data_IF_563364044300
#
_entry.id   IF_563364044300
#
_cell.length_a   1.000
_cell.length_b   1.000
_cell.length_c   1.000
_cell.angle_alpha   90.00
_cell.angle_beta   90.00
_cell.angle_gamma   90.00
#
_symmetry.space_group_name_H-M   'P 1'
#
loop_
_entity.id
_entity.type
_entity.pdbx_description
1 polymer ?
#
# COMPACT_ATOMS: atom_id res chain seq x y z
N UNK A 1 37.65 17.37 32.08
CA UNK A 1 36.81 16.93 32.08
C UNK A 1 36.09 18.03 31.26
N UNK A 2 36.00 19.09 31.53
CA UNK A 2 34.82 20.55 30.96
C UNK A 2 34.66 20.62 29.50
N UNK A 3 36.28 20.59 29.06
CA UNK A 3 36.37 20.69 27.74
C UNK A 3 35.77 20.13 26.56
N UNK A 4 36.09 18.27 27.29
CA UNK A 4 35.55 17.30 26.51
C UNK A 4 33.58 17.56 26.81
N UNK A 5 33.11 17.60 27.80
CA UNK A 5 31.64 18.25 27.69
C UNK A 5 30.77 19.33 26.91
N UNK A 6 31.41 20.34 26.87
CA UNK A 6 31.55 21.47 25.71
C UNK A 6 31.64 21.24 24.29
N UNK A 7 32.73 19.99 24.18
CA UNK A 7 32.60 19.99 22.49
C UNK A 7 31.43 18.90 22.20
N UNK A 8 30.90 17.78 23.41
CA UNK A 8 29.67 17.34 23.62
C UNK A 8 28.15 17.60 22.87
N UNK A 9 28.53 18.94 24.30
CA UNK A 9 26.97 19.77 23.74
C UNK A 9 26.86 20.42 22.15
N UNK A 10 27.91 20.72 21.89
CA UNK A 10 28.27 21.14 20.82
C UNK A 10 27.95 20.61 19.46
N UNK A 11 28.32 19.35 19.94
CA UNK A 11 28.02 17.98 18.73
C UNK A 11 26.29 17.81 18.87
N UNK A 12 25.85 17.57 19.91
CA UNK A 12 24.85 16.99 20.10
C UNK A 12 23.44 18.53 19.28
N UNK A 13 23.97 19.47 19.66
CA UNK A 13 23.36 20.60 19.27
C UNK A 13 23.03 20.75 18.23
N UNK A 14 24.60 20.69 16.92
CA UNK A 14 24.67 20.81 15.52
C UNK A 14 23.73 19.61 15.20
N UNK A 15 24.23 17.90 15.88
CA UNK A 15 23.63 17.17 15.26
C UNK A 15 21.98 17.07 14.77
N UNK A 16 21.42 17.40 16.44
CA UNK A 16 19.87 17.72 16.70
C UNK A 16 19.17 19.15 15.09
N UNK A 17 19.80 20.28 15.21
CA UNK A 17 19.86 20.89 13.85
C UNK A 17 20.01 20.72 12.68
N UNK A 18 20.90 19.85 12.44
CA UNK A 18 21.17 19.14 11.14
C UNK A 18 19.84 18.65 10.55
N UNK A 19 19.41 17.66 11.57
CA UNK A 19 18.25 17.18 11.60
C UNK A 19 17.00 17.35 11.33
N UNK A 20 16.95 18.06 12.08
CA UNK A 20 15.76 19.11 12.24
C UNK A 20 15.68 20.13 10.60
N UNK A 21 16.42 20.70 9.76
CA UNK A 21 16.90 21.50 8.81
C UNK A 21 16.89 20.27 7.14
N UNK A 22 17.19 18.82 7.82
CA UNK A 22 17.00 17.84 6.87
C UNK A 22 15.49 17.27 6.66
N UNK A 23 14.49 17.92 7.93
CA UNK A 23 13.74 17.44 7.67
C UNK A 23 12.61 18.42 7.13
N UNK A 24 13.08 19.80 7.54
CA UNK A 24 12.14 21.13 7.07
C UNK A 24 12.37 21.02 5.50
N UNK A 25 13.53 20.43 4.90
CA UNK A 25 14.53 20.83 3.51
C UNK A 25 13.61 19.65 2.74
N UNK A 26 13.16 18.01 3.61
CA UNK A 26 12.83 17.13 2.96
C UNK A 26 11.17 17.65 2.80
N UNK A 27 10.19 18.14 3.43
CA UNK A 27 9.14 18.69 3.79
C UNK A 27 8.75 20.23 2.74
N UNK A 28 9.95 21.09 2.62
CA UNK A 28 9.43 21.74 1.51
C UNK A 28 8.78 21.78 0.37
N UNK A 29 9.43 20.66 -0.56
CA UNK A 29 9.21 20.59 -1.94
C UNK A 29 7.48 19.77 -1.69
N UNK A 30 7.23 19.41 -0.66
CA UNK A 30 5.89 18.84 -0.57
C UNK A 30 4.91 19.96 -0.29
N UNK A 31 5.15 20.54 0.51
CA UNK A 31 4.34 21.82 1.08
C UNK A 31 4.22 23.18 0.62
N UNK A 32 5.56 23.62 -0.10
CA UNK A 32 5.81 25.09 -0.36
C UNK A 32 4.77 24.74 -1.70
N UNK A 33 4.97 24.16 -2.49
CA UNK A 33 4.37 24.25 -3.64
C UNK A 33 2.59 24.60 -3.97
N UNK A 34 1.87 23.69 -2.67
CA UNK A 34 0.76 23.67 -2.35
C UNK A 34 -0.10 25.32 -2.32
N UNK A 35 1.46 25.67 -1.45
CA UNK A 35 1.03 27.49 -1.14
C UNK A 35 0.65 28.15 -2.60
N UNK A 36 1.24 28.27 -3.22
CA UNK A 36 2.10 28.40 -4.54
C UNK A 36 0.25 28.42 -5.24
N UNK A 37 -0.44 27.07 -4.92
CA UNK A 37 -1.67 26.52 -6.13
C UNK A 37 -1.00 25.42 -7.02
N UNK A 38 -0.17 24.61 -6.87
CA UNK A 38 0.14 23.43 -7.61
C UNK A 38 -0.51 22.18 -6.42
N UNK A 39 -0.51 21.43 -7.11
CA UNK A 39 -1.18 19.96 -6.46
C UNK A 39 0.11 19.32 -7.42
N UNK A 40 0.48 18.21 -6.14
CA UNK A 40 1.37 17.63 -6.00
C UNK A 40 1.38 15.55 -6.38
N UNK A 41 1.54 15.33 -7.51
CA UNK A 41 1.50 13.60 -8.06
C UNK A 41 2.48 12.75 -8.32
N UNK A 42 2.41 11.72 -7.52
CA UNK A 42 3.22 10.97 -7.87
C UNK A 42 3.85 10.07 -9.20
N UNK A 43 4.48 9.68 -10.17
CA UNK A 43 4.24 9.24 -11.61
C UNK A 43 4.38 7.75 -10.91
N UNK A 44 3.70 6.79 -11.30
CA UNK A 44 3.63 5.08 -10.81
C UNK A 44 3.48 4.14 -11.67
N UNK A 45 3.15 4.47 -13.14
CA UNK A 45 3.30 3.66 -14.31
C UNK A 45 4.40 4.22 -15.47
N UNK A 46 4.63 3.47 -16.15
CA UNK A 46 5.65 3.90 -17.20
C UNK A 46 5.26 4.80 -18.46
N UNK A 47 3.95 4.84 -18.12
CA UNK A 47 3.59 5.74 -19.59
C UNK A 47 4.01 7.30 -20.39
N UNK A 48 4.87 7.71 -19.31
CA UNK A 48 5.37 9.18 -19.42
C UNK A 48 7.11 8.35 -19.72
N UNK A 49 7.22 7.81 -19.93
CA UNK A 49 9.35 7.15 -19.95
C UNK A 49 9.15 7.78 -21.91
N UNK A 50 10.19 7.71 -21.70
CA UNK A 50 11.67 8.63 -20.73
C UNK A 50 11.53 10.28 -20.28
N UNK A 51 10.53 10.72 -20.63
CA UNK A 51 10.47 11.98 -20.56
C UNK A 51 10.16 12.18 -19.23
N UNK A 52 8.95 11.87 -18.45
CA UNK A 52 8.71 11.59 -16.79
C UNK A 52 9.04 10.10 -16.33
N UNK A 53 10.29 10.06 -15.87
CA UNK A 53 10.89 8.67 -15.20
C UNK A 53 9.62 8.53 -13.94
N UNK A 54 9.31 6.36 -14.01
CA UNK A 54 8.79 6.07 -12.91
C UNK A 54 9.26 6.58 -11.38
N UNK A 55 8.69 7.11 -10.55
CA UNK A 55 8.98 7.74 -9.38
C UNK A 55 9.49 8.74 -9.26
N UNK A 56 9.13 9.62 -10.37
CA UNK A 56 8.75 10.86 -10.45
C UNK A 56 7.99 11.87 -9.59
N UNK A 57 7.97 13.24 -9.02
CA UNK A 57 6.97 14.00 -8.33
C UNK A 57 6.46 14.89 -9.36
N UNK A 58 5.55 15.02 -9.92
CA UNK A 58 4.61 16.27 -10.60
C UNK A 58 4.11 17.69 -9.71
N UNK A 59 4.54 18.52 -10.30
CA UNK A 59 3.42 19.82 -9.66
C UNK A 59 2.39 20.28 -10.82
N UNK A 60 1.18 19.92 -10.66
CA UNK A 60 0.25 20.37 -11.64
C UNK A 60 -0.48 22.15 -11.23
N UNK A 61 -0.40 22.88 -12.02
CA UNK A 61 -1.30 23.96 -11.52
C UNK A 61 -2.91 23.94 -12.43
N UNK A 62 -4.23 24.05 -11.65
CA UNK A 62 -5.33 24.79 -12.59
C UNK A 62 -5.28 25.37 -13.08
N UNK A 63 -5.50 25.22 -14.68
CA UNK A 63 -5.20 26.10 -15.83
C UNK A 63 -7.17 25.72 -16.18
N UNK A 64 -8.02 27.12 -16.88
CA UNK A 64 -9.13 26.61 -17.61
C UNK A 64 -8.89 25.37 -18.73
N UNK A 65 -9.97 24.82 -19.29
CA UNK A 65 -9.42 23.50 -19.89
C UNK A 65 -9.09 24.41 -21.73
N UNK A 66 -9.85 25.31 -21.73
CA UNK A 66 -9.70 26.69 -22.66
C UNK A 66 -7.93 26.89 -22.97
N UNK A 67 -7.17 27.06 -21.98
CA UNK A 67 -5.98 27.32 -21.85
C UNK A 67 -5.23 26.35 -21.76
N UNK A 68 -5.32 24.75 -22.02
CA UNK A 68 -4.46 24.31 -22.34
C UNK A 68 -3.89 23.79 -23.68
N UNK A 69 -2.43 23.55 -24.40
CA UNK A 69 -2.72 23.47 -25.84
C UNK A 69 -2.12 22.14 -26.11
N UNK A 70 -2.18 22.00 -27.34
CA UNK A 70 -1.89 20.66 -27.78
C UNK A 70 0.01 20.69 -27.11
N UNK A 71 0.27 19.38 -26.63
CA UNK A 71 1.29 19.20 -26.21
C UNK A 71 1.79 19.65 -25.24
N UNK A 72 0.91 20.30 -24.28
CA UNK A 72 0.83 20.12 -22.65
C UNK A 72 0.90 18.56 -21.84
N UNK A 73 1.44 18.55 -20.83
CA UNK A 73 1.21 17.55 -19.95
C UNK A 73 0.07 17.79 -19.08
N UNK A 74 -1.13 17.35 -18.65
CA UNK A 74 -2.21 17.35 -18.05
C UNK A 74 -2.46 16.56 -16.93
N UNK A 75 -2.46 16.44 -15.50
CA UNK A 75 -2.84 15.47 -15.15
C UNK A 75 -4.31 15.72 -14.95
N UNK A 76 -5.53 14.44 -14.62
CA UNK A 76 -6.60 14.69 -14.84
C UNK A 76 -6.91 13.15 -14.14
N UNK A 77 -8.33 12.88 -13.87
CA UNK A 77 -8.85 12.02 -13.37
C UNK A 77 -9.40 10.72 -14.64
N UNK A 78 -8.85 9.78 -14.37
CA UNK A 78 -9.19 8.95 -15.55
C UNK A 78 -10.90 8.08 -15.89
N UNK A 79 -11.19 8.08 -17.16
CA UNK A 79 -12.43 7.64 -17.41
C UNK A 79 -13.43 6.56 -16.64
N UNK A 80 -14.68 7.23 -16.20
CA UNK A 80 -16.08 6.30 -15.25
C UNK A 80 -15.86 5.92 -14.17
N UNK A 81 -14.67 6.39 -13.02
CA UNK A 81 -14.84 5.69 -11.74
C UNK A 81 -14.18 7.44 -11.18
N UNK A 82 -13.66 8.09 -12.32
CA UNK A 82 -13.59 9.51 -11.34
C UNK A 82 -12.09 9.80 -10.48
N UNK A 83 -11.39 8.84 -10.14
CA UNK A 83 -10.69 8.34 -9.78
C UNK A 83 -9.03 8.22 -9.40
N UNK A 84 -8.79 6.97 -10.32
CA UNK A 84 -7.15 7.10 -11.16
C UNK A 84 -6.89 8.29 -11.61
N UNK A 85 -5.77 9.17 -10.77
CA UNK A 85 -5.04 9.97 -10.99
C UNK A 85 -4.16 9.85 -12.56
N UNK A 86 -4.19 10.35 -13.81
CA UNK A 86 -3.24 10.04 -14.87
C UNK A 86 -2.56 11.26 -14.99
N UNK A 87 -1.63 11.15 -15.67
CA UNK A 87 -0.47 12.18 -16.42
C UNK A 87 -0.28 12.11 -17.77
N UNK A 88 -0.62 12.72 -18.70
CA UNK A 88 -0.70 12.60 -20.07
C UNK A 88 -0.50 13.59 -20.70
N UNK A 89 -0.36 13.67 -22.25
CA UNK A 89 -0.03 14.66 -22.82
C UNK A 89 -0.97 14.65 -23.74
N UNK A 90 -1.40 16.16 -23.81
CA UNK A 90 -2.99 16.29 -24.46
C UNK A 90 -2.34 16.25 -26.21
N UNK A 91 -2.35 15.43 -27.23
CA UNK A 91 -2.53 15.08 -28.53
C UNK A 91 -3.92 16.07 -29.28
N UNK A 92 -5.01 16.60 -28.98
CA UNK A 92 -6.25 17.52 -29.32
C UNK A 92 -6.82 17.91 -27.73
N UNK A 93 -7.37 18.97 -27.76
CA UNK A 93 -7.87 20.03 -26.96
C UNK A 93 -9.24 20.33 -28.04
N UNK A 94 -10.57 19.49 -27.67
CA UNK A 94 -11.78 19.35 -28.71
C UNK A 94 -12.57 20.14 -27.74
N UNK A 95 -12.42 21.90 -27.84
CA UNK A 95 -13.28 22.85 -27.28
C UNK A 95 -14.92 22.78 -27.78
N UNK A 96 -15.49 22.78 -28.50
CA UNK A 96 -16.44 22.01 -28.90
C UNK A 96 -17.19 21.14 -28.27
N UNK A 97 -16.40 19.72 -28.20
CA UNK A 97 -17.34 18.59 -27.51
C UNK A 97 -16.60 18.49 -25.78
N UNK A 98 -16.03 19.37 -25.30
CA UNK A 98 -15.25 19.74 -24.05
C UNK A 98 -14.40 18.28 -23.51
N UNK A 99 -13.65 18.40 -24.47
CA UNK A 99 -13.07 16.78 -24.53
C UNK A 99 -11.60 17.14 -25.09
N UNK A 100 -10.25 16.18 -24.28
CA UNK A 100 -9.17 16.10 -24.47
C UNK A 100 -8.95 14.84 -25.17
N UNK A 101 -8.16 15.07 -26.40
CA UNK A 101 -7.44 13.39 -26.45
C UNK A 101 -6.03 13.68 -25.97
N UNK A 102 -5.34 12.14 -24.96
CA UNK A 102 -4.19 12.37 -24.63
C UNK A 102 -3.47 10.99 -24.82
N UNK A 103 -2.43 11.22 -25.09
CA UNK A 103 -1.39 9.62 -24.96
C UNK A 103 -0.49 9.91 -23.90
N UNK A 104 -0.57 8.88 -23.38
CA UNK A 104 1.33 8.72 -22.66
C UNK A 104 2.42 8.89 -23.67
N UNK A 105 3.52 9.28 -22.99
CA UNK A 105 4.81 9.83 -23.94
C UNK A 105 5.10 8.36 -24.80
N UNK A 106 5.01 7.37 -23.77
CA UNK A 106 5.73 6.08 -24.37
C UNK A 106 4.36 5.29 -24.71
N UNK A 107 3.44 5.44 -24.98
CA UNK A 107 2.16 4.53 -25.11
C UNK A 107 2.18 5.10 -27.12
N UNK A 108 2.27 3.30 -27.36
CA UNK A 108 1.69 3.45 -29.27
C UNK A 108 0.41 4.12 -30.05
N UNK A 109 -0.11 4.69 -29.14
CA UNK A 109 -1.56 5.12 -29.61
C UNK A 109 -2.07 5.76 -28.72
N UNK A 110 -3.05 6.80 -29.18
CA UNK A 110 -4.00 8.05 -28.33
C UNK A 110 -4.54 6.81 -27.39
N UNK A 111 -4.82 7.52 -26.19
CA UNK A 111 -6.34 6.96 -25.17
C UNK A 111 -7.47 6.71 -25.81
N UNK A 112 -7.62 5.84 -25.62
CA UNK A 112 -8.78 4.95 -26.83
C UNK A 112 -10.13 6.03 -25.70
N UNK A 113 -10.18 6.68 -24.99
CA UNK A 113 -11.08 7.56 -24.09
C UNK A 113 -11.00 8.86 -24.51
N UNK A 114 -11.64 9.78 -24.83
CA UNK A 114 -11.92 10.83 -24.60
C UNK A 114 -11.74 11.63 -23.54
N UNK A 115 -11.04 12.71 -22.70
CA UNK A 115 -11.29 13.03 -21.17
C UNK A 115 -11.41 14.46 -21.25
N UNK A 116 -12.90 14.23 -20.75
CA UNK A 116 -13.98 15.29 -20.12
C UNK A 116 -13.29 16.58 -20.07
N UNK A 117 -13.48 18.02 -20.07
CA UNK A 117 -13.03 18.87 -19.28
C UNK A 117 -12.98 18.83 -17.36
N UNK A 118 -14.24 18.69 -17.10
CA UNK A 118 -14.92 18.39 -16.09
C UNK A 118 -13.35 17.72 -15.11
N UNK A 119 -12.96 16.24 -15.77
CA UNK A 119 -11.03 15.57 -15.38
C UNK A 119 -10.51 16.17 -15.40
N UNK A 120 -10.07 17.24 -15.90
CA UNK A 120 -8.94 17.97 -15.61
C UNK A 120 -8.47 18.07 -13.93
N UNK A 121 -8.18 17.83 -13.82
CA UNK A 121 -6.62 18.64 -12.36
C UNK A 121 -5.97 19.70 -12.60
N UNK A 122 -5.21 19.76 -13.35
CA UNK A 122 -4.33 20.93 -13.82
C UNK A 122 -2.98 20.21 -15.02
N UNK A 123 -2.37 21.37 -15.62
CA UNK A 123 -1.14 21.52 -16.33
C UNK A 123 0.04 21.06 -15.45
N UNK A 124 0.80 20.12 -16.05
CA UNK A 124 2.27 19.89 -15.27
C UNK A 124 3.29 20.92 -15.56
N UNK A 125 3.62 21.90 -14.21
CA UNK A 125 4.60 22.93 -14.75
C UNK A 125 6.03 22.16 -14.29
N UNK A 126 5.98 21.51 -13.38
CA UNK A 126 7.21 21.08 -12.83
C UNK A 126 7.43 19.58 -12.13
N UNK A 127 8.58 18.99 -12.67
CA UNK A 127 9.15 17.79 -12.30
C UNK A 127 9.97 17.75 -11.66
N UNK A 128 10.00 16.82 -10.63
CA UNK A 128 11.39 16.62 -9.41
C UNK A 128 11.43 14.89 -9.71
N UNK A 129 12.16 14.73 -10.34
CA UNK A 129 12.85 12.86 -10.98
C UNK A 129 12.57 12.30 -8.88
N UNK A 130 12.65 10.96 -9.32
CA UNK A 130 13.20 10.00 -8.12
C UNK A 130 12.20 10.84 -6.93
N UNK A 131 11.52 11.63 -6.47
CA UNK A 131 10.89 12.33 -5.45
C UNK A 131 9.18 11.70 -4.91
N UNK A 132 8.77 11.21 -6.15
CA UNK A 132 7.29 10.80 -6.07
C UNK A 132 7.74 9.61 -5.17
N UNK A 133 8.21 8.87 -4.90
CA UNK A 133 8.67 7.52 -4.21
C UNK A 133 8.53 7.91 -2.69
N UNK A 134 9.59 9.20 -2.61
CA UNK A 134 9.42 9.60 -1.30
C UNK A 134 8.16 10.54 -0.73
N UNK A 135 7.43 11.01 -1.61
CA UNK A 135 6.25 11.15 -1.64
C UNK A 135 4.72 10.71 -1.04
N UNK A 136 5.24 9.43 -1.22
CA UNK A 136 4.61 8.17 -1.77
C UNK A 136 4.50 7.51 0.18
N UNK A 137 5.67 7.06 0.19
CA UNK A 137 6.37 6.93 1.40
C UNK A 137 5.92 7.60 2.89
N UNK A 138 6.13 9.28 2.15
CA UNK A 138 5.51 10.15 3.19
C UNK A 138 3.55 9.99 3.35
N UNK A 139 3.06 9.73 2.46
CA UNK A 139 1.68 9.65 2.44
C UNK A 139 1.00 8.67 3.17
N UNK A 140 2.26 7.30 3.60
CA UNK A 140 1.76 5.90 4.20
C UNK A 140 1.81 6.19 5.91
N UNK A 141 1.05 5.46 6.15
CA UNK A 141 0.85 5.69 8.08
C UNK A 141 2.71 5.79 8.57
N UNK A 142 3.18 4.68 7.60
CA UNK A 142 4.73 4.20 8.58
C UNK A 142 5.69 5.18 8.16
N UNK A 143 5.46 5.76 7.07
CA UNK A 143 6.26 7.19 6.73
C UNK A 143 6.21 8.28 7.81
N UNK A 144 4.50 8.69 8.11
CA UNK A 144 4.81 9.68 9.00
C UNK A 144 4.87 9.38 10.19
N UNK A 145 4.74 8.17 10.81
CA UNK A 145 5.08 7.74 12.16
C UNK A 145 6.93 7.26 11.95
N UNK A 146 8.07 7.53 11.14
CA UNK A 146 8.64 7.31 10.77
C UNK A 146 9.57 9.21 10.49
N UNK A 147 8.75 9.76 10.69
CA UNK A 147 8.69 11.30 10.33
C UNK A 147 8.87 11.93 11.87
N UNK A 148 7.74 11.29 12.25
CA UNK A 148 7.61 11.68 13.99
C UNK A 148 8.50 11.13 14.62
N UNK A 149 8.83 10.36 14.82
CA UNK A 149 10.32 9.59 15.30
C UNK A 149 11.46 9.95 15.18
N UNK A 150 11.50 10.66 13.34
CA UNK A 150 12.95 11.19 13.31
C UNK A 150 13.15 12.66 14.08
N UNK A 151 11.79 13.69 13.91
CA UNK A 151 11.78 14.46 14.62
C UNK A 151 11.59 14.49 16.17
N UNK A 152 11.44 13.42 16.53
CA UNK A 152 11.50 13.61 17.53
C UNK A 152 12.36 13.57 18.43
N UNK A 153 13.80 12.57 17.57
CA UNK A 153 15.20 12.41 18.03
C UNK A 153 15.82 13.43 17.76
N UNK A 154 15.62 13.92 16.55
CA UNK A 154 16.25 15.81 16.56
C UNK A 154 16.04 16.92 17.73
N UNK A 155 14.54 16.55 18.41
CA UNK A 155 14.78 17.17 19.22
C UNK A 155 14.72 16.88 20.20
N UNK A 156 15.18 15.83 20.80
CA UNK A 156 15.86 15.62 22.28
C UNK A 156 17.10 15.69 21.70
N UNK A 157 18.12 15.45 21.00
CA UNK A 157 19.49 15.74 20.67
C UNK A 157 19.74 17.71 20.76
N UNK A 158 18.88 18.13 20.32
CA UNK A 158 18.76 19.72 20.62
C UNK A 158 19.08 19.95 22.03
N UNK A 159 17.58 19.30 22.68
CA UNK A 159 17.81 19.61 23.96
C UNK A 159 18.93 18.79 24.76
N UNK A 160 19.19 17.44 24.61
CA UNK A 160 20.72 17.13 25.20
C UNK A 160 21.69 18.37 25.00
N UNK A 161 21.98 18.45 23.88
CA UNK A 161 23.04 19.56 23.62
C UNK A 161 23.23 20.92 24.77
N UNK A 162 21.84 21.59 24.86
CA UNK A 162 21.11 22.51 25.33
C UNK A 162 21.10 22.25 27.26
N UNK A 163 20.97 21.09 27.84
CA UNK A 163 21.39 20.40 29.11
C UNK A 163 22.77 20.55 29.50
N UNK A 164 23.69 19.83 28.33
CA UNK A 164 24.89 19.70 28.69
C UNK A 164 25.79 21.15 28.96
N UNK A 165 25.22 21.95 28.46
CA UNK A 165 25.94 23.16 28.53
C UNK A 165 25.74 24.29 29.56
N UNK A 166 24.27 23.87 30.04
CA UNK A 166 23.43 24.89 31.33
C UNK A 166 24.44 24.74 32.74
N UNK A 167 25.10 23.14 32.98
CA UNK A 167 25.56 22.61 33.81
C UNK A 167 27.64 23.07 34.22
N UNK A 168 27.64 23.89 32.85
CA UNK A 168 29.13 24.42 33.25
C UNK A 168 28.90 26.05 33.42
N UNK A 169 27.59 26.37 34.11
CA UNK A 169 27.57 27.89 34.86
C UNK A 169 27.27 28.10 36.17
N UNK A 170 27.22 26.86 36.73
CA UNK A 170 26.91 27.06 38.57
C UNK A 170 28.16 25.98 38.84
N UNK A 171 29.16 27.06 39.23
CA UNK A 171 30.48 26.80 40.23
C UNK A 171 29.59 26.66 41.82
N UNK A 172 29.79 26.33 42.61
CA UNK A 172 29.10 26.86 44.15
C UNK A 172 30.20 27.39 44.60
N UNK A 173 29.41 28.49 45.19
CA UNK A 173 30.16 29.42 45.88
C UNK A 173 30.06 28.48 47.86
N UNK A 174 31.18 28.65 47.97
CA UNK A 174 31.40 27.65 49.28
C UNK A 174 31.48 28.82 50.16
N UNK A 175 30.70 28.91 51.20
CA UNK A 175 30.60 29.66 52.34
C UNK A 175 32.34 29.15 52.93
N UNK A 176 33.16 30.19 53.89
CA UNK A 176 33.97 30.03 55.12
C UNK A 176 34.42 31.14 55.84
N UNK A 177 33.68 31.22 56.64
CA UNK A 177 34.07 32.18 57.70
C UNK A 177 35.54 31.50 58.19
N UNK A 178 36.16 32.72 58.91
CA UNK A 178 37.32 33.28 59.95
C UNK A 178 38.62 32.87 59.60
N UNK A 179 39.80 33.42 60.05
CA UNK A 179 40.08 34.22 61.06
C UNK A 179 41.40 35.75 60.30
N UNK A 180 41.43 36.46 61.35
CA UNK A 180 42.08 37.86 60.93
C UNK A 180 43.75 37.93 61.02
N UNK A 181 44.40 38.46 60.50
CA UNK A 181 45.47 39.19 61.21
C UNK A 181 45.39 40.68 60.82
N UNK A 182 46.23 41.49 61.48
CA UNK A 182 46.43 43.05 61.95
C UNK A 182 47.08 44.00 60.54
N UNK A 183 47.06 45.10 60.77
CA UNK A 183 48.40 45.98 60.45
C UNK A 183 48.29 46.81 59.22
N UNK A 184 48.44 48.35 59.78
CA UNK A 184 48.83 49.52 58.64
C UNK A 184 48.10 50.81 57.98
N UNK A 185 48.61 51.36 58.90
CA UNK A 185 47.85 53.02 58.13
C UNK A 185 49.01 53.35 57.08
N UNK A 186 48.27 54.22 56.06
CA UNK A 186 48.36 55.24 55.25
C UNK A 186 48.04 56.11 54.54
N UNK A 187 47.20 57.30 55.12
CA UNK A 187 46.51 58.10 53.75
C UNK A 187 46.87 58.29 52.53
N UNK A 188 46.48 59.17 51.82
CA UNK A 188 46.88 59.39 50.47
C UNK A 188 45.65 59.68 49.58
N UNK A 189 44.89 61.16 49.09
CA UNK A 189 44.28 61.56 48.01
C UNK A 189 44.47 61.47 46.85
N UNK A 190 43.56 61.33 45.74
CA UNK A 190 43.89 61.21 44.40
C UNK A 190 42.76 61.06 43.53
N UNK A 191 42.57 62.00 42.61
CA UNK A 191 41.39 62.52 42.08
C UNK A 191 41.59 61.73 40.80
N UNK A 192 40.66 61.24 39.71
CA UNK A 192 40.19 61.28 38.38
C UNK A 192 39.38 60.36 38.03
N UNK A 193 37.76 60.97 37.49
CA UNK A 193 37.12 60.38 36.74
C UNK A 193 36.86 59.01 35.75
N UNK A 194 35.88 58.87 34.85
CA UNK A 194 34.90 57.68 35.43
C UNK A 194 34.61 56.74 34.66
N UNK A 195 33.22 56.09 35.16
CA UNK A 195 32.64 55.04 33.72
C UNK A 195 31.92 53.76 34.49
N UNK A 196 30.91 53.62 33.79
CA UNK A 196 29.81 52.55 34.29
C UNK A 196 28.98 52.54 34.74
N UNK A 197 27.96 53.24 33.78
CA UNK A 197 26.45 52.93 33.84
C UNK A 197 26.23 51.46 33.58
N UNK A 198 24.78 51.35 34.20
CA UNK A 198 24.17 49.92 34.09
C UNK A 198 24.20 48.61 35.08
N UNK A 199 22.99 49.59 36.26
CA UNK A 199 22.45 48.82 37.39
C UNK A 199 21.31 47.82 36.29
N UNK A 200 20.89 46.60 36.70
CA UNK A 200 19.74 46.11 36.44
C UNK A 200 19.37 45.45 34.91
N UNK A 201 20.12 43.80 34.98
CA UNK A 201 18.63 43.06 34.89
C UNK A 201 19.03 41.81 34.62
N UNK A 202 19.19 40.74 35.53
CA UNK A 202 19.61 39.42 36.07
C UNK A 202 18.27 38.95 35.44
N UNK A 203 17.80 38.29 34.72
CA UNK A 203 16.91 37.13 34.21
C UNK A 203 17.00 35.98 34.73
N UNK A 204 16.96 35.84 36.24
CA UNK A 204 16.57 34.38 36.91
C UNK A 204 15.85 33.29 35.54
N UNK A 205 16.42 32.36 35.01
CA UNK A 205 15.24 31.57 34.60
C UNK A 205 15.05 30.41 35.48
N UNK A 206 13.61 30.73 35.86
CA UNK A 206 12.81 30.03 37.01
C UNK A 206 13.25 28.67 37.11
N UNK A 207 13.25 28.08 38.10
CA UNK A 207 13.18 26.61 38.27
C UNK A 207 11.90 25.82 37.54
N UNK A 208 10.86 26.66 37.49
CA UNK A 208 9.85 26.78 36.36
C UNK A 208 10.20 26.20 35.14
N UNK A 209 11.02 27.19 34.66
CA UNK A 209 11.46 26.88 33.21
C UNK A 209 11.81 25.42 32.93
N UNK A 210 12.64 25.18 33.84
CA UNK A 210 13.66 23.53 34.28
C UNK A 210 12.13 22.76 34.39
N UNK A 211 11.31 22.87 34.99
CA UNK A 211 10.11 21.80 35.28
C UNK A 211 9.75 21.34 33.84
N UNK A 212 8.80 22.86 33.23
CA UNK A 212 7.92 23.06 32.25
C UNK A 212 9.00 22.01 30.92
N UNK A 213 10.25 22.10 30.71
CA UNK A 213 10.74 21.61 29.53
C UNK A 213 10.81 20.14 29.84
N UNK A 214 11.29 19.75 31.31
CA UNK A 214 11.65 18.12 31.53
C UNK A 214 9.80 17.76 31.57
N UNK A 215 8.75 17.93 31.59
CA UNK A 215 7.18 17.79 31.36
C UNK A 215 7.24 17.82 30.17
N UNK A 216 7.51 18.77 28.84
CA UNK A 216 7.42 18.37 27.42
C UNK A 216 8.09 17.52 26.88
N UNK A 217 9.44 17.08 27.49
CA UNK A 217 10.55 15.95 27.08
C UNK A 217 9.41 14.67 27.21
N UNK A 218 8.55 14.82 28.87
CA UNK A 218 8.18 13.62 29.26
C UNK A 218 6.75 13.09 28.08
N UNK A 219 6.25 14.72 27.91
CA UNK A 219 5.40 14.04 27.08
C UNK A 219 5.63 13.46 25.65
N UNK A 220 6.56 14.66 25.41
CA UNK A 220 6.68 14.35 24.16
C UNK A 220 7.07 12.57 23.71
N UNK A 221 8.49 12.20 24.79
CA UNK A 221 8.56 11.11 24.96
C UNK A 221 7.45 9.72 25.08
N UNK A 222 6.48 10.26 25.67
CA UNK A 222 4.79 9.30 25.97
C UNK A 222 4.18 9.18 24.28
N UNK A 223 4.06 10.66 23.85
CA UNK A 223 3.58 10.39 22.47
C UNK A 223 4.56 9.50 21.62
N UNK A 224 5.90 9.63 21.53
CA UNK A 224 6.62 8.85 20.93
C UNK A 224 6.63 7.21 20.89
N UNK A 225 6.55 6.81 22.20
CA UNK A 225 6.30 5.34 22.57
C UNK A 225 4.53 5.09 22.10
N UNK A 226 3.92 5.58 22.09
CA UNK A 226 2.65 6.03 22.13
C UNK A 226 2.50 5.82 20.42
N UNK A 227 3.33 6.17 19.42
CA UNK A 227 3.36 5.86 18.65
C UNK A 227 4.32 4.98 17.84
N UNK A 228 5.04 4.32 18.60
CA UNK A 228 6.18 3.09 18.25
C UNK A 228 5.07 2.29 18.68
N UNK A 229 4.76 2.06 19.83
CA UNK A 229 3.46 0.99 20.04
C UNK A 229 2.29 0.78 19.13
N UNK A 230 1.48 2.22 18.56
CA UNK A 230 0.70 1.69 17.64
C UNK A 230 1.52 1.21 16.58
N UNK A 231 2.23 1.51 15.79
CA UNK A 231 2.60 0.98 14.90
C UNK A 231 3.49 -0.84 14.72
N UNK A 232 4.01 -1.23 16.21
CA UNK A 232 4.07 -2.00 16.20
C UNK A 232 3.07 -2.81 16.55
N UNK A 233 1.87 -2.66 16.81
CA UNK A 233 0.68 -3.34 16.89
C UNK A 233 -0.14 -3.54 15.76
N UNK A 234 -0.01 -2.56 15.04
CA UNK A 234 -0.47 -2.88 13.39
C UNK A 234 0.44 -3.69 12.70
N UNK A 235 1.41 -4.08 12.74
CA UNK A 235 2.71 -4.65 11.35
C UNK A 235 2.97 -6.00 12.19
N UNK A 236 2.59 -6.26 14.19
CA UNK A 236 2.11 -7.85 14.71
C UNK A 236 0.77 -8.04 14.27
N UNK A 237 -0.52 -7.05 13.75
CA UNK A 237 -1.68 -7.52 12.74
C UNK A 237 -1.56 -7.97 11.72
N UNK A 238 -0.68 -7.56 11.29
CA UNK A 238 -0.33 -7.98 9.83
C UNK A 238 0.10 -9.28 9.35
N UNK A 239 1.51 -9.05 10.36
CA UNK A 239 2.13 -9.94 10.37
C UNK A 239 1.17 -11.52 11.00
N UNK A 240 0.63 -11.22 12.10
CA UNK A 240 -0.20 -12.56 12.98
C UNK A 240 -1.56 -12.80 12.17
N UNK A 241 -2.01 -11.81 11.07
CA UNK A 241 -3.24 -12.32 10.39
C UNK A 241 -2.01 -13.22 8.99
N UNK A 242 -1.09 -13.01 8.33
CA UNK A 242 -0.34 -13.64 7.66
C UNK A 242 -0.06 -15.14 7.80
N UNK A 243 0.29 -15.19 9.08
CA UNK A 243 0.74 -16.51 9.61
C UNK A 243 -0.84 -17.31 10.08
N UNK A 244 -1.73 -16.90 10.34
CA UNK A 244 -3.04 -17.94 10.49
C UNK A 244 -3.43 -18.01 9.11
N UNK A 245 -3.47 -17.79 7.86
CA UNK A 245 -3.39 -17.88 6.85
C UNK A 245 -2.89 -19.52 6.22
N UNK A 246 -1.45 -18.82 6.73
CA UNK A 246 -0.67 -20.03 6.21
C UNK A 246 -0.27 -21.25 7.55
N UNK A 247 -1.07 -21.11 8.44
CA UNK A 247 -0.67 -21.93 9.27
C UNK A 247 -2.00 -22.82 8.83
N UNK A 248 -3.46 -22.26 8.36
CA UNK A 248 -4.56 -22.74 7.66
C UNK A 248 -4.02 -23.78 6.40
N UNK A 249 -3.55 -23.07 5.96
CA UNK A 249 -2.85 -23.38 4.37
C UNK A 249 -2.01 -25.07 4.89
N UNK A 250 -1.18 -25.03 6.53
CA UNK A 250 -0.80 -25.79 6.29
C UNK A 250 -1.52 -27.00 7.24
N UNK A 251 -2.58 -26.84 8.07
CA UNK A 251 -3.37 -27.77 8.68
C UNK A 251 -4.60 -28.61 7.90
N UNK A 252 -5.13 -27.41 6.53
CA UNK A 252 -6.26 -28.17 6.09
C UNK A 252 -6.01 -28.26 4.71
N UNK A 253 -4.52 -28.25 4.17
CA UNK A 253 -4.29 -28.86 2.67
C UNK A 253 -2.89 -29.85 2.79
N UNK A 254 -2.97 -30.03 1.67
CA UNK A 254 -1.71 -31.50 1.43
C UNK A 254 -1.57 -31.57 0.40
N UNK A 255 -0.44 -31.62 0.14
CA UNK A 255 0.39 -31.62 -1.29
C UNK A 255 -0.10 -33.00 -2.00
N UNK A 256 -0.67 -33.45 -2.78
CA UNK A 256 -1.25 -33.86 -3.38
C UNK A 256 -0.19 -35.30 -4.29
N UNK A 257 1.24 -34.99 -4.24
CA UNK A 257 2.39 -35.92 -4.51
C UNK A 257 2.85 -36.64 -3.47
N UNK A 258 2.52 -37.78 -3.25
CA UNK A 258 3.49 -39.06 -2.82
C UNK A 258 4.04 -38.92 -1.55
N UNK A 259 2.74 -39.28 -0.19
CA UNK A 259 3.77 -40.06 0.44
C UNK A 259 2.98 -41.39 0.41
N UNK A 260 3.56 -42.26 0.04
CA UNK A 260 4.01 -43.70 0.17
C UNK A 260 3.60 -44.24 1.64
N UNK A 261 2.38 -44.76 1.70
CA UNK A 261 1.61 -45.28 3.21
C UNK A 261 1.53 -46.67 2.10
N UNK A 262 2.19 -47.50 2.47
CA UNK A 262 1.75 -48.70 2.30
C UNK A 262 2.97 -50.19 1.86
N UNK A 263 3.70 -50.46 2.61
CA UNK A 263 5.59 -51.61 2.02
C UNK A 263 4.60 -52.38 1.71
N UNK A 264 5.11 -52.94 0.39
CA UNK A 264 5.07 -54.63 0.41
C UNK A 264 4.05 -54.36 -0.96
N UNK A 265 4.63 -54.62 -2.48
CA UNK A 265 5.64 -55.30 -2.85
C UNK A 265 5.77 -54.74 -4.51
N UNK A 266 7.33 -55.05 -4.45
CA UNK A 266 7.65 -54.86 -5.89
C UNK A 266 7.40 -56.61 -6.95
N UNK A 267 6.58 -56.36 -7.56
CA UNK A 267 6.62 -57.05 -8.84
C UNK A 267 5.45 -56.41 -9.95
N UNK A 268 5.61 -55.53 -11.00
CA UNK A 268 5.59 -55.86 -12.29
C UNK A 268 5.53 -54.92 -13.31
N UNK A 269 6.78 -54.52 -14.05
CA UNK A 269 6.30 -53.72 -15.27
C UNK A 269 5.19 -53.83 -15.94
N UNK A 270 4.48 -52.41 -16.20
CA UNK A 270 3.81 -51.93 -17.14
C UNK A 270 3.58 -50.67 -17.40
N UNK A 271 4.25 -50.86 -18.64
CA UNK A 271 4.04 -49.46 -19.69
C UNK A 271 2.76 -48.70 -19.54
N UNK A 272 3.28 -47.28 -18.93
CA UNK A 272 2.31 -45.82 -18.65
C UNK A 272 1.44 -45.77 -19.67
N UNK A 273 0.53 -46.18 -20.60
CA UNK A 273 -0.06 -45.68 -21.30
C UNK A 273 -1.21 -44.29 -21.18
N UNK A 274 -0.15 -43.57 -21.68
CA UNK A 274 -0.67 -42.06 -22.18
C UNK A 274 -2.01 -41.43 -22.14
N UNK A 275 -2.69 -41.43 -20.52
CA UNK A 275 -3.86 -40.69 -20.11
C UNK A 275 -3.46 -40.36 -19.17
N UNK A 276 -2.34 -39.49 -18.59
CA UNK A 276 -2.89 -38.91 -17.40
C UNK A 276 -4.01 -37.84 -16.97
N UNK A 277 -4.59 -38.00 -16.24
CA UNK A 277 -5.30 -37.41 -15.67
C UNK A 277 -4.82 -36.19 -14.59
N UNK A 278 -4.86 -35.01 -15.19
CA UNK A 278 -4.22 -33.54 -14.35
C UNK A 278 -5.13 -33.52 -13.16
N UNK A 279 -3.67 -33.97 -11.94
CA UNK A 279 -3.86 -34.37 -11.41
C UNK A 279 -3.93 -33.02 -9.66
N UNK A 280 -4.97 -32.53 -9.15
CA UNK A 280 -4.44 -31.29 -8.72
C UNK A 280 -3.14 -31.08 -7.69
N UNK A 281 -2.45 -29.91 -7.37
CA UNK A 281 -1.67 -29.96 -6.65
C UNK A 281 -1.41 -30.13 -5.51
N UNK A 282 -2.61 -30.02 -4.89
CA UNK A 282 -3.11 -30.15 -3.23
C UNK A 282 -4.40 -31.11 -3.11
N UNK A 283 -4.70 -31.31 -1.89
CA UNK A 283 -6.37 -31.82 -1.08
C UNK A 283 -6.58 -31.09 -0.26
N UNK A 284 -8.16 -30.34 0.09
CA UNK A 284 -8.32 -29.66 1.31
C UNK A 284 -9.22 -30.98 2.31
N UNK A 285 -9.06 -30.56 3.14
CA UNK A 285 -9.93 -30.96 4.55
C UNK A 285 -11.19 -30.31 4.25
N UNK A 286 -12.08 -30.60 3.77
CA UNK A 286 -13.68 -29.44 4.11
C UNK A 286 -14.43 -30.61 5.13
N UNK A 287 -14.23 -31.30 5.92
CA UNK A 287 -14.80 -31.91 7.14
C UNK A 287 -14.42 -31.09 7.86
N UNK A 288 -12.84 -30.79 8.16
CA UNK A 288 -12.88 -30.13 9.38
C UNK A 288 -12.50 -28.45 9.29
N UNK A 289 -12.34 -27.89 8.02
CA UNK A 289 -12.58 -26.64 7.69
C UNK A 289 -14.22 -26.18 8.07
N UNK A 290 -14.98 -27.36 7.73
CA UNK A 290 -16.69 -26.71 7.88
C UNK A 290 -17.25 -27.11 9.62
N UNK A 291 -16.44 -28.18 10.17
CA UNK A 291 -16.55 -28.17 11.82
C UNK A 291 -16.35 -26.64 12.52
N UNK A 292 -15.34 -26.18 11.94
CA UNK A 292 -15.11 -24.79 12.50
C UNK A 292 -15.88 -24.25 11.95
N UNK A 293 -16.17 -23.81 11.00
CA UNK A 293 -16.88 -22.95 10.35
C UNK A 293 -17.74 -23.58 9.19
N UNK A 294 -19.05 -23.23 9.28
CA UNK A 294 -19.89 -23.78 8.24
C UNK A 294 -19.78 -22.68 7.27
N UNK A 295 -19.98 -21.86 7.58
CA UNK A 295 -19.48 -20.73 5.93
C UNK A 295 -18.17 -21.06 5.32
N UNK A 296 -17.49 -22.16 5.03
CA UNK A 296 -16.41 -22.02 4.36
C UNK A 296 -17.48 -23.52 3.39
N UNK A 297 -17.04 -22.42 2.24
CA UNK A 297 -17.77 -22.44 0.47
C UNK A 297 -16.56 -23.54 -0.24
N UNK A 298 -14.96 -22.89 -0.06
CA UNK A 298 -13.77 -23.40 -0.97
C UNK A 298 -13.06 -23.37 -0.40
N UNK A 299 -12.02 -23.69 -1.27
CA UNK A 299 -10.95 -23.46 -1.10
C UNK A 299 -9.95 -22.73 -2.54
N UNK A 300 -9.01 -21.43 -2.52
CA UNK A 300 -8.49 -20.66 -3.56
C UNK A 300 -6.94 -20.84 -3.42
N UNK A 301 -6.51 -21.48 -4.49
CA UNK A 301 -4.93 -21.30 -4.52
C UNK A 301 -4.55 -21.07 -5.97
N UNK A 302 -3.28 -20.85 -5.99
CA UNK A 302 -2.40 -20.76 -7.31
C UNK A 302 -1.05 -20.43 -6.78
N UNK A 303 -0.15 -21.79 -7.12
CA UNK A 303 0.84 -21.77 -7.25
C UNK A 303 2.14 -20.46 -6.96
N UNK A 304 3.04 -20.80 -6.14
CA UNK A 304 3.94 -19.85 -6.76
C UNK A 304 3.71 -17.94 -6.17
N UNK A 305 2.15 -17.99 -5.59
CA UNK A 305 2.03 -16.90 -4.94
C UNK A 305 1.19 -17.08 -3.99
N UNK A 306 1.36 -15.60 -3.36
CA UNK A 306 0.69 -15.48 -1.70
C UNK A 306 -1.02 -16.00 -2.11
N UNK A 307 -1.81 -16.74 -2.98
CA UNK A 307 -2.76 -16.95 -3.06
C UNK A 307 -2.93 -18.49 -2.26
N UNK A 308 -3.19 -18.54 -1.46
CA UNK A 308 -3.91 -19.93 -0.36
C UNK A 308 -4.51 -19.78 0.32
N UNK A 309 -5.86 -19.66 0.31
CA UNK A 309 -6.83 -19.61 1.49
C UNK A 309 -8.37 -19.89 1.27
N UNK A 310 -8.75 -20.31 2.21
CA UNK A 310 -10.10 -21.01 2.48
C UNK A 310 -11.15 -19.61 1.86
N UNK A 311 -11.90 -20.24 1.31
CA UNK A 311 -13.14 -19.66 0.67
C UNK A 311 -14.58 -19.44 1.15
N UNK A 312 -15.13 -18.77 1.57
CA UNK A 312 -16.29 -17.93 2.78
C UNK A 312 -17.76 -17.72 2.07
N UNK A 313 -18.68 -17.80 2.30
CA UNK A 313 -20.50 -17.66 1.91
C UNK A 313 -20.92 -17.23 2.66
N UNK A 314 -21.06 -16.01 3.07
CA UNK A 314 -21.66 -15.05 4.09
C UNK A 314 -22.99 -14.90 3.60
N UNK A 315 -24.32 -14.31 4.13
CA UNK A 315 -25.18 -14.12 4.08
C UNK A 315 -25.47 -12.67 2.87
N UNK A 316 -24.39 -11.71 3.08
CA UNK A 316 -24.47 -10.73 2.76
C UNK A 316 -22.67 -10.48 2.41
N UNK A 317 -22.25 -9.37 1.86
CA UNK A 317 -21.13 -9.30 1.14
C UNK A 317 -20.14 -8.61 2.38
N UNK A 318 -20.92 -8.38 3.26
CA UNK A 318 -20.24 -7.29 4.51
C UNK A 318 -19.42 -7.63 5.65
N UNK A 319 -20.26 -9.12 6.07
CA UNK A 319 -19.94 -9.49 7.28
C UNK A 319 -18.11 -10.30 6.68
N UNK A 320 -17.85 -10.98 5.72
CA UNK A 320 -16.30 -11.25 5.65
C UNK A 320 -15.41 -10.59 4.88
N UNK A 321 -15.91 -9.09 4.79
CA UNK A 321 -15.15 -8.00 4.45
C UNK A 321 -14.40 -7.44 5.82
N UNK A 322 -15.11 -7.92 7.27
CA UNK A 322 -14.06 -7.57 8.01
C UNK A 322 -13.94 -8.56 9.18
N UNK A 323 -13.92 -9.66 8.91
CA UNK A 323 -14.22 -11.40 9.85
C UNK A 323 -13.26 -12.14 8.93
N UNK A 324 -12.53 -12.80 9.81
CA UNK A 324 -11.36 -14.25 9.12
C UNK A 324 -12.23 -15.51 9.19
N UNK A 325 -11.78 -16.47 8.46
CA UNK A 325 -12.39 -17.38 8.05
C UNK A 325 -12.97 -18.60 9.33
N UNK A 326 -12.46 -17.93 10.67
CA UNK A 326 -12.76 -18.57 12.19
C UNK A 326 -14.16 -17.62 11.99
N UNK A 327 -14.25 -16.53 11.83
CA UNK A 327 -15.32 -15.69 12.00
C UNK A 327 -14.93 -14.35 12.90
N UNK A 328 -13.71 -14.64 13.65
CA UNK A 328 -12.70 -13.86 13.95
C UNK A 328 -12.96 -12.30 13.53
N UNK A 329 -13.00 -11.34 14.63
CA UNK A 329 -12.76 -9.72 13.91
C UNK A 329 -10.83 -9.36 12.44
N UNK A 330 -11.41 -9.44 11.69
CA UNK A 330 -9.68 -9.08 11.05
C UNK A 330 -10.02 -8.15 10.35
N UNK A 331 -9.16 -7.15 9.93
CA UNK A 331 -8.85 -6.31 9.25
C UNK A 331 -8.82 -6.47 7.84
N UNK A 332 -7.74 -8.09 7.47
CA UNK A 332 -7.80 -8.70 6.01
C UNK A 332 -8.90 -9.29 5.58
N UNK A 333 -9.78 -9.43 6.36
CA UNK A 333 -11.47 -9.86 6.07
C UNK A 333 -10.40 -11.14 5.75
N UNK A 334 -11.49 -12.03 4.80
CA UNK A 334 -11.24 -13.67 4.09
C UNK A 334 -11.76 -13.36 2.74
N UNK A 335 -11.40 -14.26 2.13
CA UNK A 335 -12.02 -14.70 0.67
C UNK A 335 -13.47 -15.46 0.82
N UNK A 336 -14.55 -14.27 0.04
CA UNK A 336 -15.64 -14.96 0.04
C UNK A 336 -16.33 -14.87 -1.23
N UNK A 337 -17.45 -15.34 -1.12
CA UNK A 337 -18.78 -15.59 -2.64
C UNK A 337 -19.47 -14.57 -2.72
N UNK A 338 -19.64 -14.05 -3.77
CA UNK A 338 -20.65 -12.81 -3.83
C UNK A 338 -22.53 -13.66 -3.08
N UNK A 339 -23.19 -12.90 -2.02
CA UNK A 339 -23.76 -12.98 -1.27
C UNK A 339 -25.17 -13.42 -2.57
N UNK A 340 -25.45 -12.76 -3.90
CA UNK A 340 -26.38 -13.28 -4.75
C UNK A 340 -25.94 -14.44 -5.12
N UNK A 341 -24.87 -15.40 -5.41
CA UNK A 341 -24.28 -16.36 -6.24
C UNK A 341 -25.28 -17.70 -5.37
N UNK A 342 -25.23 -18.36 -6.14
CA UNK A 342 -26.07 -19.70 -5.37
C UNK A 342 -24.91 -20.60 -4.73
N UNK A 343 -25.22 -21.05 -3.51
CA UNK A 343 -24.62 -21.87 -2.70
C UNK A 343 -23.98 -23.30 -3.19
N UNK A 344 -22.65 -23.86 -3.46
CA UNK A 344 -22.29 -24.87 -3.95
C UNK A 344 -21.49 -24.78 -5.25
N UNK A 345 -21.15 -22.90 -6.03
CA UNK A 345 -20.78 -22.79 -6.96
C UNK A 345 -21.96 -23.13 -7.73
N UNK A 346 -23.09 -22.97 -8.02
CA UNK A 346 -24.18 -23.57 -8.45
C UNK A 346 -24.39 -22.89 -10.10
N UNK A 347 -24.09 -21.62 -9.91
CA UNK A 347 -24.02 -20.49 -10.89
C UNK A 347 -23.15 -20.72 -12.16
N UNK A 348 -23.72 -20.96 -13.34
CA UNK A 348 -22.37 -20.55 -14.31
C UNK A 348 -21.29 -19.27 -14.25
N UNK A 349 -21.40 -17.93 -13.17
CA UNK A 349 -20.47 -18.14 -12.74
C UNK A 349 -20.23 -17.31 -11.15
N UNK A 350 -19.58 -17.59 -11.04
CA UNK A 350 -18.92 -17.21 -9.12
C UNK A 350 -18.10 -15.96 -9.09
N UNK A 351 -18.98 -15.56 -8.60
CA UNK A 351 -17.65 -14.03 -8.04
C UNK A 351 -17.09 -14.00 -6.88
N UNK A 352 -15.74 -14.06 -6.32
CA UNK A 352 -14.94 -13.64 -4.97
C UNK A 352 -14.53 -12.64 -4.76
N UNK A 353 -14.61 -12.38 -3.82
CA UNK A 353 -14.16 -11.00 -3.55
C UNK A 353 -12.81 -10.94 -2.12
N UNK A 354 -11.42 -10.71 -2.34
CA UNK A 354 -10.86 -10.42 -1.02
C UNK A 354 -10.18 -8.74 -0.94
N UNK A 355 -9.64 -7.97 0.00
CA UNK A 355 -9.32 -7.64 0.11
C UNK A 355 -7.63 -7.34 -0.64
N UNK A 356 -8.02 -6.21 -1.24
CA UNK A 356 -6.31 -5.44 -1.34
C UNK A 356 -5.38 -5.39 -0.24
N UNK A 357 -4.29 -6.10 0.05
CA UNK A 357 -3.70 -5.81 1.06
C UNK A 357 -2.39 -5.33 0.45
N UNK A 358 -1.67 -4.05 1.77
CA UNK A 358 -0.92 -3.29 1.78
C UNK A 358 0.55 -4.34 1.62
N UNK A 359 0.65 -5.85 2.09
CA UNK A 359 1.42 -6.76 2.14
C UNK A 359 1.79 -7.65 1.10
N UNK A 360 0.56 -7.40 -0.08
CA UNK A 360 0.85 -8.01 -0.62
C UNK A 360 -0.25 -9.72 -0.53
N UNK A 361 -0.72 -9.69 0.53
CA UNK A 361 -1.56 -10.83 1.24
C UNK A 361 -3.31 -10.75 0.79
N UNK A 362 -3.96 -11.55 0.43
CA UNK A 362 -4.99 -11.93 -0.16
C UNK A 362 -5.38 -11.61 -1.22
N UNK A 363 -5.88 -11.01 -1.78
CA UNK A 363 -6.23 -10.56 -3.52
C UNK A 363 -5.16 -8.62 -4.13
N UNK A 364 -4.25 -8.36 -3.06
CA UNK A 364 -3.49 -8.01 -3.49
C UNK A 364 -2.95 -8.18 -4.79
N UNK A 365 -2.20 -9.35 -4.87
CA UNK A 365 -1.66 -10.09 -6.06
C UNK A 365 -2.58 -9.96 -7.53
N UNK A 366 -3.56 -10.30 -7.27
CA UNK A 366 -4.03 -9.82 -8.74
C UNK A 366 -4.05 -8.58 -9.49
N UNK A 367 -3.59 -8.06 -9.18
CA UNK A 367 -2.57 -7.07 -9.74
C UNK A 367 -1.60 -7.39 -10.67
N UNK A 368 -1.14 -8.09 -10.08
CA UNK A 368 0.50 -8.88 -10.93
C UNK A 368 0.04 -9.81 -12.14
N UNK A 369 -1.25 -9.61 -12.77
CA UNK A 369 -1.63 -10.35 -13.63
C UNK A 369 -1.56 -9.32 -14.67
N UNK A 370 -1.48 -8.09 -14.62
CA UNK A 370 -1.57 -7.18 -15.53
C UNK A 370 -0.01 -7.14 -16.36
N UNK A 371 0.78 -7.91 -15.57
CA UNK A 371 2.26 -7.98 -16.76
C UNK A 371 2.01 -9.28 -17.28
N UNK A 372 2.33 -9.15 -18.26
CA UNK A 372 2.14 -10.65 -19.61
C UNK A 372 3.23 -11.47 -19.09
N UNK A 373 4.44 -11.33 -18.67
CA UNK A 373 5.30 -12.59 -18.04
C UNK A 373 4.72 -13.07 -16.58
N UNK A 374 3.92 -12.86 -15.78
CA UNK A 374 3.92 -13.15 -14.72
C UNK A 374 2.21 -13.54 -14.94
N UNK A 375 1.57 -13.47 -16.10
CA UNK A 375 0.51 -14.30 -16.90
C UNK A 375 1.25 -15.46 -16.87
N UNK A 376 2.16 -15.63 -17.64
CA UNK A 376 2.97 -17.28 -18.59
C UNK A 376 3.50 -18.03 -17.36
N UNK A 377 4.19 -17.51 -16.61
CA UNK A 377 4.50 -17.79 -15.76
C UNK A 377 3.12 -19.06 -14.46
N UNK A 378 2.09 -17.91 -14.54
CA UNK A 378 0.89 -18.54 -13.58
C UNK A 378 -0.37 -18.37 -14.02
N UNK A 379 -0.70 -18.90 -15.61
CA UNK A 379 -1.61 -19.15 -15.95
C UNK A 379 -3.21 -19.56 -15.58
N UNK A 380 -2.59 -20.66 -14.35
CA UNK A 380 -3.71 -21.49 -13.86
C UNK A 380 -4.08 -20.88 -12.50
N UNK A 381 -4.78 -21.40 -11.76
CA UNK A 381 -5.47 -20.99 -10.75
C UNK A 381 -6.39 -22.47 -10.45
N UNK A 382 -6.56 -22.84 -8.82
CA UNK A 382 -7.40 -23.84 -8.64
C UNK A 382 -8.20 -23.48 -7.53
N UNK A 383 -9.35 -24.19 -7.60
CA UNK A 383 -10.64 -23.80 -7.13
C UNK A 383 -11.19 -25.25 -6.35
N UNK A 384 -10.85 -25.26 -5.09
CA UNK A 384 -11.24 -26.98 -4.54
C UNK A 384 -12.68 -25.95 -4.03
N UNK A 385 -13.79 -27.42 -3.86
CA UNK A 385 -14.99 -27.27 -2.87
C UNK A 385 -15.36 -28.77 -2.57
N UNK A 386 -15.96 -29.11 -1.69
CA UNK A 386 -16.45 -29.77 -1.13
C UNK A 386 -16.98 -31.10 -2.03
N UNK A 387 -17.56 -30.24 -2.87
CA UNK A 387 -18.29 -31.73 -3.88
C UNK A 387 -17.08 -31.82 -5.81
N UNK A 388 -16.88 -30.68 -6.03
CA UNK A 388 -15.81 -31.07 -7.20
C UNK A 388 -14.76 -29.56 -7.16
N UNK A 389 -13.55 -30.27 -7.88
CA UNK A 389 -12.13 -29.58 -7.85
C UNK A 389 -12.17 -29.14 -9.10
N UNK A 390 -11.70 -27.73 -9.66
CA UNK A 390 -11.66 -27.05 -10.68
C UNK A 390 -10.28 -26.56 -10.74
N UNK A 391 -9.91 -26.98 -12.27
CA UNK A 391 -8.80 -26.05 -12.43
C UNK A 391 -9.45 -24.51 -13.26
N UNK A 392 -8.78 -23.54 -12.97
CA UNK A 392 -9.52 -22.26 -13.15
C UNK A 392 -8.20 -21.66 -14.17
N UNK A 393 -9.17 -21.46 -15.12
CA UNK A 393 -7.85 -21.10 -16.33
C UNK A 393 -7.73 -19.82 -16.94
N UNK A 394 -7.32 -18.70 -16.33
CA UNK A 394 -7.17 -17.47 -16.06
C UNK A 394 -7.37 -16.80 -18.14
N UNK A 395 -8.36 -15.97 -18.37
CA UNK A 395 -8.60 -15.60 -19.69
C UNK A 395 -8.50 -14.55 -19.56
N UNK A 396 -8.56 -12.76 -18.80
CA UNK A 396 -8.46 -11.75 -18.51
C UNK A 396 -8.60 -11.21 -17.68
N UNK A 397 -7.51 -10.23 -17.33
CA UNK A 397 -7.43 -9.13 -16.20
C UNK A 397 -7.56 -7.81 -16.60
N UNK A 398 -8.12 -6.97 -15.77
CA UNK A 398 -7.98 -5.67 -15.94
C UNK A 398 -8.90 -4.90 -14.47
N UNK A 399 -8.43 -3.49 -14.78
CA UNK A 399 -9.14 -2.29 -13.85
C UNK A 399 -10.19 -2.20 -14.46
N UNK A 400 -11.56 -2.06 -13.22
CA UNK A 400 -12.84 -1.75 -13.90
C UNK A 400 -13.19 -0.95 -12.31
N UNK A 401 -14.41 -0.60 -12.54
CA UNK A 401 -15.57 0.29 -11.35
C UNK A 401 -16.13 -0.87 -10.40
N UNK A 402 -16.47 -0.70 -9.35
CA UNK A 402 -17.24 -1.41 -8.54
C UNK A 402 -18.74 -1.85 -9.04
N UNK A 403 -19.29 -0.81 -10.01
CA UNK A 403 -20.79 -1.36 -10.67
C UNK A 403 -20.24 -1.05 -12.04
N UNK A 404 -19.25 -1.60 -12.75
CA UNK A 404 -19.23 -2.07 -14.07
C UNK A 404 -19.81 -3.60 -13.75
N UNK A 405 -20.42 -4.01 -15.22
CA UNK A 405 -20.63 -5.05 -15.93
C UNK A 405 -19.86 -6.41 -15.29
N UNK A 406 -18.57 -6.53 -15.03
CA UNK A 406 -17.68 -7.03 -14.49
C UNK A 406 -18.38 -7.96 -13.55
N UNK A 407 -19.81 -7.35 -12.23
CA UNK A 407 -20.32 -8.29 -11.38
C UNK A 407 -21.76 -8.87 -11.75
N UNK A 408 -21.76 -8.78 -13.18
CA UNK A 408 -22.68 -9.86 -13.91
C UNK A 408 -22.83 -10.75 -13.53
N UNK A 409 -24.07 -11.16 -12.78
CA UNK A 409 -24.26 -13.07 -12.27
C UNK A 409 -24.78 -13.62 -13.74
N UNK A 410 -24.77 -15.22 -14.24
CA UNK A 410 -24.85 -15.54 -14.95
C UNK A 410 -25.53 -16.92 -13.72
N UNK A 411 -27.06 -17.51 -14.00
CA UNK A 411 -27.30 -18.61 -13.12
C UNK A 411 -27.38 -19.83 -14.28
N UNK A 412 -27.07 -19.22 -15.58
CA UNK A 412 -27.24 -20.69 -16.36
C UNK A 412 -26.08 -20.39 -17.63
N UNK A 413 -25.19 -21.29 -18.35
CA UNK A 413 -24.57 -21.37 -19.24
C UNK A 413 -25.44 -20.80 -20.33
N UNK A 414 -24.30 -20.35 -21.24
CA UNK A 414 -25.46 -19.73 -22.69
C UNK A 414 -24.58 -18.71 -23.45
N UNK A 415 -25.27 -18.20 -24.65
CA UNK A 415 -24.92 -17.17 -25.50
C UNK A 415 -24.05 -15.77 -24.54
N UNK A 416 -25.00 -15.73 -23.87
CA UNK A 416 -24.86 -14.19 -23.06
C UNK A 416 -23.28 -14.26 -21.72
N UNK A 417 -23.38 -15.70 -21.11
CA UNK A 417 -21.91 -15.69 -20.74
C UNK A 417 -20.92 -15.50 -21.53
N UNK A 418 -20.92 -15.94 -22.85
CA UNK A 418 -19.62 -16.01 -23.99
C UNK A 418 -19.82 -14.83 -24.19
N UNK A 419 -20.39 -14.14 -24.55
CA UNK A 419 -20.33 -12.69 -25.54
C UNK A 419 -19.97 -11.81 -23.60
N UNK A 420 -20.32 -11.86 -22.69
CA UNK A 420 -20.01 -11.53 -21.50
C UNK A 420 -18.22 -11.69 -21.75
N UNK A 421 -17.45 -12.97 -21.50
CA UNK A 421 -16.23 -13.18 -21.53
C UNK A 421 -15.67 -12.50 -22.50
N UNK A 422 -16.03 -12.63 -23.88
CA UNK A 422 -15.33 -11.77 -25.16
C UNK A 422 -15.06 -10.65 -24.42
N UNK A 423 -15.92 -10.12 -24.29
CA UNK A 423 -16.06 -8.11 -24.05
C UNK A 423 -14.91 -8.23 -22.76
N UNK A 424 -14.53 -9.08 -21.70
CA UNK A 424 -14.03 -9.32 -20.66
C UNK A 424 -12.98 -9.83 -21.39
N UNK A 425 -12.41 -10.72 -22.57
CA UNK A 425 -10.96 -10.66 -22.81
C UNK A 425 -10.59 -9.71 -23.47
N UNK A 426 -11.49 -8.64 -24.47
CA UNK A 426 -11.10 -7.31 -25.67
C UNK A 426 -10.63 -6.68 -24.26
N UNK A 427 -10.82 -6.33 -23.16
CA UNK A 427 -10.33 -5.60 -22.08
C UNK A 427 -8.98 -5.45 -20.76
N UNK A 428 -8.76 -6.97 -21.13
CA UNK A 428 -7.43 -7.57 -20.62
C UNK A 428 -5.88 -7.01 -20.91
N UNK A 429 -5.01 -6.52 -20.07
CA UNK A 429 -4.15 -6.20 -19.86
C UNK A 429 -3.03 -7.65 -19.99
N UNK A 430 -3.17 -9.07 -19.92
CA UNK A 430 -2.46 -9.82 -20.46
C UNK A 430 -3.25 -10.46 -21.72
N UNK A 431 -2.80 -11.37 -22.53
CA UNK A 431 -3.12 -12.04 -23.76
C UNK A 431 -2.72 -13.23 -23.28
N UNK A 432 -4.20 -13.69 -22.99
CA UNK A 432 -4.27 -15.52 -22.72
C UNK A 432 -4.00 -16.30 -23.83
N UNK A 433 -3.30 -17.55 -23.40
CA UNK A 433 -3.00 -18.83 -24.58
C UNK A 433 -4.32 -19.48 -25.51
N UNK A 434 -3.92 -19.04 -26.83
CA UNK A 434 -5.09 -19.53 -27.51
C UNK A 434 -5.28 -20.92 -27.33
N UNK A 435 -4.55 -21.62 -26.82
CA UNK A 435 -4.51 -23.02 -26.42
C UNK A 435 -5.76 -22.88 -25.40
N UNK A 436 -5.83 -22.13 -24.46
CA UNK A 436 -6.98 -22.40 -23.46
C UNK A 436 -8.29 -21.53 -23.97
N UNK A 437 -8.27 -20.49 -25.29
CA UNK A 437 -9.39 -20.23 -25.82
C UNK A 437 -10.16 -21.46 -26.61
N UNK A 438 -11.28 -22.04 -25.54
CA UNK A 438 -12.09 -23.40 -26.23
C UNK A 438 -12.14 -22.55 -27.59
N UNK A 439 -11.83 -23.83 -28.10
CA UNK A 439 -11.88 -23.89 -30.05
C UNK A 439 -13.34 -23.95 -30.30
N UNK A 440 -13.53 -22.83 -30.82
CA UNK A 440 -15.04 -22.79 -31.83
C UNK A 440 -14.84 -22.59 -33.09
N UNK A 441 -15.10 -23.39 -33.53
CA UNK A 441 -16.03 -23.62 -34.74
C UNK A 441 -17.02 -25.18 -34.29
N UNK A 442 -17.64 -24.66 -34.32
CA UNK A 442 -18.92 -25.16 -33.97
C UNK A 442 -19.15 -25.37 -32.73
N UNK A 443 -19.65 -24.42 -32.31
CA UNK A 443 -20.50 -24.23 -30.97
C UNK A 443 -21.27 -25.04 -30.32
N UNK A 444 -20.99 -26.43 -30.37
CA UNK A 444 -21.50 -27.50 -29.09
C UNK A 444 -20.75 -27.76 -28.25
N UNK A 445 -20.12 -26.79 -26.89
CA UNK A 445 -20.29 -26.89 -25.75
C UNK A 445 -20.37 -25.18 -25.53
N UNK A 446 -20.95 -24.73 -24.88
CA UNK A 446 -20.70 -23.08 -23.86
C UNK A 446 -19.54 -23.15 -22.94
N UNK A 447 -19.24 -22.06 -22.76
CA UNK A 447 -18.77 -22.02 -21.37
C UNK A 447 -19.34 -22.58 -20.04
N UNK A 448 -19.35 -23.75 -19.64
CA UNK A 448 -20.02 -23.76 -18.57
C UNK A 448 -20.28 -23.55 -17.38
N UNK A 449 -18.81 -23.05 -16.76
CA UNK A 449 -18.91 -22.00 -15.91
C UNK A 449 -17.48 -21.53 -15.95
N UNK A 450 -17.70 -20.67 -15.32
CA UNK A 450 -16.72 -19.16 -15.35
C UNK A 450 -16.21 -18.65 -13.87
N UNK A 451 -15.14 -17.92 -13.23
CA UNK A 451 -15.30 -17.45 -12.19
C UNK A 451 -14.58 -15.74 -12.18
N UNK A 452 -15.13 -15.24 -11.37
CA UNK A 452 -14.26 -13.51 -11.50
C UNK A 452 -13.64 -13.38 -9.82
N UNK A 453 -12.64 -13.18 -10.01
CA UNK A 453 -11.78 -13.11 -8.75
C UNK A 453 -11.43 -11.41 -8.97
N UNK A 454 -12.01 -10.37 -7.77
CA UNK A 454 -12.00 -9.03 -7.67
C UNK A 454 -11.60 -8.55 -6.23
N UNK A 455 -10.61 -7.45 -6.03
CA UNK A 455 -10.15 -7.23 -5.10
C UNK A 455 -11.50 -6.15 -4.62
N UNK A 456 -11.47 -6.25 -3.37
CA UNK A 456 -12.08 -5.08 -2.33
C UNK A 456 -11.50 -3.59 -1.78
N UNK A 457 -12.05 -3.08 -2.33
CA UNK A 457 -11.84 -1.45 -1.64
C UNK A 457 -13.10 -0.79 -1.17
N UNK A 458 -12.74 -0.31 0.04
CA UNK A 458 -14.09 0.09 0.35
C UNK A 458 -13.58 1.38 1.37
N UNK A 459 -12.09 1.78 1.23
CA UNK A 459 -11.48 3.01 1.86
C UNK A 459 -11.25 3.88 0.96
N UNK A 460 -10.69 3.47 -0.46
CA UNK A 460 -10.77 5.08 -1.44
C UNK A 460 -11.06 3.76 -2.74
N UNK A 461 -11.66 4.22 -3.40
CA UNK A 461 -11.85 4.58 -5.36
C UNK A 461 -12.33 3.58 -5.56
N UNK A 462 -13.24 3.51 -6.14
CA UNK A 462 -14.06 2.50 -6.79
C UNK A 462 -13.38 1.54 -7.86
N UNK A 463 -12.12 1.85 -8.32
CA UNK A 463 -11.46 0.64 -8.85
C UNK A 463 -11.02 -0.43 -8.18
N UNK A 464 -10.99 -1.41 -9.48
CA UNK A 464 -11.43 -3.03 -8.73
C UNK A 464 -10.10 -3.05 -9.58
N UNK A 465 -9.36 -4.12 -9.48
CA UNK A 465 -8.62 -5.05 -10.14
C UNK A 465 -9.64 -6.84 -10.32
N UNK A 466 -10.32 -7.18 -11.69
CA UNK A 466 -10.70 -8.49 -11.64
C UNK A 466 -9.99 -8.82 -12.95
N UNK A 467 -9.96 -10.20 -12.48
CA UNK A 467 -9.35 -11.27 -13.35
C UNK A 467 -10.56 -12.48 -13.43
N UNK A 468 -10.57 -12.85 -14.49
CA UNK A 468 -11.56 -13.77 -15.07
C UNK A 468 -11.06 -15.14 -15.27
N UNK A 469 -11.70 -16.12 -15.07
CA UNK A 469 -11.53 -17.31 -15.16
C UNK A 469 -12.47 -18.61 -15.54
N UNK A 470 -12.13 -19.55 -17.12
CA UNK A 470 -12.72 -20.50 -17.05
C UNK A 470 -12.52 -21.38 -16.14
N UNK A 471 -13.56 -22.15 -15.31
CA UNK A 471 -13.92 -23.47 -14.13
C UNK A 471 -14.17 -24.59 -15.05
N UNK A 472 -12.95 -25.10 -15.54
CA UNK A 472 -13.15 -26.58 -15.79
C UNK A 472 -12.70 -28.16 -14.52
N UNK A 473 -13.92 -28.70 -14.33
CA UNK A 473 -13.48 -29.56 -13.40
C UNK A 473 -12.82 -30.77 -13.83
N UNK A 474 -12.17 -30.94 -12.29
CA UNK A 474 -10.86 -31.71 -12.16
C UNK A 474 -11.54 -33.33 -11.91
N UNK A 475 -11.49 -34.47 -12.72
CA UNK A 475 -11.93 -35.90 -12.26
C UNK A 475 -13.77 -36.02 -11.91
#
# INVERSE_FOLDING_TARGET
>A
MMKRRKRLSGIFYAVGSIMMFLVVALCLPLTLPRLLGYEAYAIVSGSMEPQIPVGSLVYAKALAPEEIEVGDIIVFYGGRAGEAVTTHRVVENRNAGKEFITRGDANAGDDMEARPYANLIGRVEYTLPYFGRLSLMMSMASGKAGMACFLGAAFIFCILGGVLKKEDGEAPSGNMESLPKEGGISKGNGEALPDGEGSMRASAGTAAGRRAVKAIIILLLAIFICSVSVLAVNLYRYWSNRQMYKEAAGEYTYHAIGEDSGGLDKENGAEDNGNGEEKPPIAVDFHRLQEMNRDVAGWIYCEGTPINYPVMKGADNDFYLRHSYDGANSRAGSIFVEAANRPGFADANTILYGHHMKDGSMFASLELWADQEFYEEHPVMWLFTPEQDYKVILCSGYTTAANSEAYTIFTDSGKELGEYLEKCIGKSDFKADESYRIKGEGLGNAVDKSIVLSTCSYVFEDARYVVHGFLVPVG
#
